data_IF_655539980736
#
_entry.id   IF_655539980736
#
_cell.length_a   1.000
_cell.length_b   1.000
_cell.length_c   1.000
_cell.angle_alpha   90.00
_cell.angle_beta   90.00
_cell.angle_gamma   90.00
#
_symmetry.space_group_name_H-M   'P 1'
#
loop_
_entity.id
_entity.type
_entity.pdbx_description
1 polymer ?
#
# COMPACT_ATOMS: atom_id res chain seq x y z
N UNK A 1 14.31 -21.26 -16.30
CA UNK A 1 15.54 -22.44 -15.31
C UNK A 1 15.38 -20.67 -14.21
N UNK A 2 14.91 -20.88 -13.03
CA UNK A 2 14.16 -19.97 -12.13
C UNK A 2 15.17 -20.42 -11.03
N UNK A 3 16.27 -19.19 -11.01
CA UNK A 3 17.30 -19.44 -9.74
C UNK A 3 17.10 -19.02 -8.79
N UNK A 4 16.27 -20.08 -7.55
CA UNK A 4 15.88 -19.81 -6.15
C UNK A 4 17.24 -19.81 -5.56
N UNK A 5 16.90 -18.54 -5.07
CA UNK A 5 18.56 -17.88 -4.29
C UNK A 5 18.16 -17.93 -2.65
N UNK A 6 18.81 -19.64 -1.58
CA UNK A 6 18.30 -19.98 -0.30
C UNK A 6 19.28 -19.19 0.16
N UNK A 7 19.35 -18.55 1.33
CA UNK A 7 20.34 -17.92 2.68
C UNK A 7 20.18 -18.76 3.68
N UNK A 8 20.96 -18.91 3.87
CA UNK A 8 21.43 -20.02 5.25
C UNK A 8 21.73 -19.31 6.63
N UNK A 9 20.73 -18.85 7.16
CA UNK A 9 21.68 -17.69 8.72
C UNK A 9 22.36 -18.93 9.91
N UNK A 10 23.11 -19.23 10.23
CA UNK A 10 24.01 -20.12 10.96
C UNK A 10 24.12 -19.14 12.01
N UNK A 11 23.53 -18.77 13.05
CA UNK A 11 24.34 -18.56 14.62
C UNK A 11 23.65 -19.29 15.58
N UNK A 12 24.28 -20.20 16.30
CA UNK A 12 24.24 -20.47 18.09
C UNK A 12 23.15 -20.47 18.54
N UNK A 13 22.31 -21.09 19.50
CA UNK A 13 21.72 -21.79 20.91
C UNK A 13 21.93 -20.98 21.86
N UNK A 14 20.66 -20.19 22.43
CA UNK A 14 20.04 -19.97 23.80
C UNK A 14 19.08 -20.85 23.71
N UNK A 15 18.81 -21.56 24.30
CA UNK A 15 17.34 -22.26 25.12
C UNK A 15 16.80 -21.55 26.41
N UNK A 16 16.06 -21.17 25.73
CA UNK A 16 15.10 -20.48 27.06
C UNK A 16 13.47 -20.88 26.95
N UNK A 17 12.77 -21.03 28.26
CA UNK A 17 11.30 -22.00 28.33
C UNK A 17 10.41 -20.88 27.84
N UNK A 18 9.56 -22.27 26.95
CA UNK A 18 7.97 -21.48 26.68
C UNK A 18 6.81 -21.04 27.74
N UNK A 19 6.37 -20.26 27.81
CA UNK A 19 5.31 -20.25 28.50
C UNK A 19 3.90 -19.98 27.24
N UNK A 20 2.82 -20.96 27.45
CA UNK A 20 1.95 -20.80 26.02
C UNK A 20 0.58 -19.51 26.49
N UNK A 21 0.92 -18.44 26.26
CA UNK A 21 -0.48 -17.33 26.03
C UNK A 21 -1.38 -18.21 25.22
N UNK A 22 -2.16 -18.44 25.04
CA UNK A 22 -3.40 -18.33 23.77
C UNK A 22 -3.93 -17.27 23.62
N UNK A 23 -3.45 -16.25 22.17
CA UNK A 23 -3.67 -15.72 21.60
C UNK A 23 -5.26 -15.72 20.81
N UNK A 24 -6.17 -15.65 20.98
CA UNK A 24 -7.14 -15.65 20.15
C UNK A 24 -7.23 -14.38 18.90
N UNK A 25 -6.76 -14.68 17.96
CA UNK A 25 -6.51 -13.90 16.44
C UNK A 25 -7.97 -13.69 16.19
N UNK A 26 -8.33 -12.41 16.19
CA UNK A 26 -9.64 -12.14 15.77
C UNK A 26 -9.03 -11.30 14.77
N UNK A 27 -10.15 -11.15 13.48
CA UNK A 27 -9.93 -10.57 12.05
C UNK A 27 -9.83 -8.93 12.41
N UNK A 28 -8.22 -8.76 12.17
CA UNK A 28 -7.50 -7.94 11.55
C UNK A 28 -8.88 -6.75 11.00
N UNK A 29 -9.30 -5.58 11.45
CA UNK A 29 -10.19 -4.61 10.32
C UNK A 29 -9.44 -4.11 8.77
N UNK A 30 -9.56 -4.87 7.76
CA UNK A 30 -9.18 -4.19 6.30
C UNK A 30 -9.34 -2.26 6.51
N UNK A 31 -8.35 -1.40 6.67
CA UNK A 31 -8.02 -0.13 6.33
C UNK A 31 -8.46 0.32 5.04
N UNK A 32 -10.07 0.06 5.04
CA UNK A 32 -10.41 0.81 3.51
C UNK A 32 -10.34 2.39 3.92
N UNK A 33 -9.84 3.13 2.74
CA UNK A 33 -9.79 4.44 2.66
C UNK A 33 -10.75 4.86 3.08
N UNK A 34 -10.41 5.90 3.90
CA UNK A 34 -11.56 6.19 5.37
C UNK A 34 -11.74 7.94 4.86
N UNK A 35 -12.38 8.70 4.36
CA UNK A 35 -13.17 9.96 4.47
C UNK A 35 -12.52 10.82 6.27
N UNK A 36 -11.55 11.96 5.94
CA UNK A 36 -11.34 12.38 7.31
C UNK A 36 -12.10 13.60 7.02
N UNK A 37 -13.01 14.42 7.92
CA UNK A 37 -13.29 15.69 7.94
C UNK A 37 -12.56 16.55 8.13
N UNK A 38 -12.06 17.56 7.49
CA UNK A 38 -10.79 18.34 7.84
C UNK A 38 -11.06 19.28 9.28
N UNK A 39 -11.76 18.85 9.79
CA UNK A 39 -12.02 20.21 11.41
C UNK A 39 -11.96 21.10 11.51
N UNK A 40 -12.56 21.81 9.97
CA UNK A 40 -13.29 23.04 10.34
C UNK A 40 -14.26 23.29 10.56
N UNK A 41 -14.90 24.63 10.50
CA UNK A 41 -16.71 24.85 10.85
C UNK A 41 -17.31 24.08 10.65
N UNK A 42 -18.37 23.15 11.47
CA UNK A 42 -19.17 22.17 10.90
C UNK A 42 -20.02 22.53 9.40
N UNK A 43 -20.04 24.05 9.68
CA UNK A 43 -20.92 24.59 8.36
C UNK A 43 -20.47 24.31 7.00
N UNK A 44 -18.57 24.25 6.68
CA UNK A 44 -18.28 24.13 5.62
C UNK A 44 -17.39 23.19 5.24
N UNK A 45 -16.72 22.37 6.60
CA UNK A 45 -16.43 21.08 6.56
C UNK A 45 -15.95 20.59 5.35
N UNK A 46 -17.64 20.19 4.33
CA UNK A 46 -17.78 19.59 3.38
C UNK A 46 -17.23 20.17 2.18
N UNK A 47 -16.34 20.87 1.90
CA UNK A 47 -15.86 21.86 1.13
C UNK A 47 -14.90 21.22 0.63
N UNK A 48 -14.11 20.93 1.52
CA UNK A 48 -12.40 19.75 1.56
C UNK A 48 -12.49 18.73 2.74
N UNK A 49 -12.28 17.49 2.23
CA UNK A 49 -11.53 16.70 3.36
C UNK A 49 -10.66 15.41 2.40
N UNK A 50 -9.99 14.99 3.42
CA UNK A 50 -8.74 13.79 3.29
C UNK A 50 -9.44 12.38 2.90
N UNK A 51 -9.41 11.95 1.67
CA UNK A 51 -9.55 10.08 1.43
C UNK A 51 -7.90 10.03 1.29
N UNK A 52 -7.78 9.11 2.96
CA UNK A 52 -6.29 8.56 3.33
C UNK A 52 -6.40 7.53 3.31
N UNK A 53 -5.78 6.17 3.07
CA UNK A 53 -5.44 4.99 3.45
C UNK A 53 -3.69 5.23 4.61
N UNK A 54 -3.72 3.76 4.99
CA UNK A 54 -2.70 3.74 5.78
C UNK A 54 -2.36 4.30 7.01
N UNK A 55 -3.80 4.26 7.75
CA UNK A 55 -3.56 4.17 9.66
C UNK A 55 -5.14 4.19 9.83
N UNK A 56 -5.40 4.33 11.04
CA UNK A 56 -6.52 4.88 12.10
C UNK A 56 -6.86 6.41 12.37
N UNK A 57 -8.29 6.51 11.61
CA UNK A 57 -8.82 8.16 12.11
C UNK A 57 -9.43 7.82 13.74
N UNK A 58 -8.94 9.32 14.00
CA UNK A 58 -9.66 10.04 15.02
C UNK A 58 -9.30 11.34 14.83
N UNK A 59 -10.81 11.46 14.36
CA UNK A 59 -11.20 13.13 14.12
C UNK A 59 -9.79 13.15 12.70
N UNK A 60 -9.66 14.37 12.78
CA UNK A 60 -8.08 15.46 11.89
C UNK A 60 -6.80 14.30 12.03
N UNK A 61 -6.78 13.27 12.87
CA UNK A 61 -5.65 12.67 12.94
C UNK A 61 -6.11 11.31 12.42
N UNK A 62 -4.87 11.09 11.23
CA UNK A 62 -4.61 9.45 10.74
C UNK A 62 -3.32 9.02 11.76
N UNK A 63 -3.11 8.19 11.92
CA UNK A 63 -2.15 7.34 12.88
C UNK A 63 -1.61 6.27 12.60
N UNK A 64 -0.48 5.67 11.94
CA UNK A 64 0.29 4.41 11.79
C UNK A 64 1.19 4.32 12.66
N UNK A 65 1.30 3.09 13.57
CA UNK A 65 1.87 2.35 14.84
C UNK A 65 2.59 1.28 14.11
N UNK A 66 2.71 1.23 12.41
CA UNK A 66 4.02 0.32 11.88
C UNK A 66 4.72 1.20 10.85
N UNK A 67 5.93 1.57 11.99
CA UNK A 67 6.73 2.64 11.05
C UNK A 67 7.87 1.29 10.30
N UNK A 68 7.97 1.34 8.89
CA UNK A 68 8.88 0.38 7.95
C UNK A 68 10.03 1.69 7.92
N UNK A 69 11.49 1.15 8.02
CA UNK A 69 12.15 1.83 8.16
C UNK A 69 12.34 3.20 8.75
N UNK A 70 11.86 2.93 9.49
CA UNK A 70 11.41 4.61 10.83
C UNK A 70 10.75 5.37 9.90
N UNK A 71 9.93 5.29 8.98
CA UNK A 71 8.73 6.12 8.63
C UNK A 71 7.42 5.07 8.39
N UNK A 72 6.41 6.38 8.52
CA UNK A 72 5.04 5.71 7.91
C UNK A 72 5.06 6.49 6.62
N UNK A 73 3.73 5.25 5.86
CA UNK A 73 3.81 5.99 4.50
C UNK A 73 2.12 6.07 4.10
N UNK A 74 1.13 6.78 4.20
CA UNK A 74 -0.05 7.24 3.66
C UNK A 74 -0.37 7.34 2.38
N UNK A 75 -0.90 7.36 1.72
CA UNK A 75 -1.98 7.68 0.45
C UNK A 75 -2.85 8.52 0.52
N UNK A 76 -3.03 9.76 0.45
CA UNK A 76 -3.62 11.22 0.78
C UNK A 76 -4.18 11.69 -0.58
N UNK A 77 -5.93 11.63 -1.00
CA UNK A 77 -6.43 12.35 -2.01
C UNK A 77 -7.20 13.72 -1.06
N UNK A 78 -7.01 14.48 -1.89
CA UNK A 78 -8.14 15.81 -1.45
C UNK A 78 -9.15 15.89 -2.36
N UNK A 79 -10.56 15.81 -1.32
CA UNK A 79 -11.76 15.72 -2.13
C UNK A 79 -12.42 17.24 -1.78
N UNK A 80 -13.27 17.85 -2.47
CA UNK A 80 -14.09 18.98 -2.61
C UNK A 80 -15.38 18.52 -2.88
N UNK A 81 -16.46 19.42 -2.08
CA UNK A 81 -17.85 19.72 -1.88
C UNK A 81 -18.53 18.19 -1.43
N UNK A 82 -17.92 17.51 -0.85
CA UNK A 82 -18.40 16.53 -0.49
C UNK A 82 -19.66 16.47 0.26
N UNK A 83 -20.55 15.18 0.39
CA UNK A 83 -22.11 15.46 0.59
C UNK A 83 -22.40 14.24 1.77
N UNK A 84 -21.60 13.76 2.55
CA UNK A 84 -21.38 12.94 3.35
C UNK A 84 -21.12 13.45 4.87
N UNK A 85 -20.89 14.77 4.84
CA UNK A 85 -20.65 15.61 6.10
C UNK A 85 -22.29 16.09 6.77
N UNK A 86 -22.63 15.68 7.66
CA UNK A 86 -24.24 15.59 8.45
C UNK A 86 -23.94 17.22 8.86
N UNK A 87 -24.95 18.09 8.19
CA UNK A 87 -24.76 19.88 8.66
C UNK A 87 -24.10 20.88 7.54
N UNK A 88 -22.97 20.28 6.80
CA UNK A 88 -23.06 21.24 6.15
C UNK A 88 -23.37 20.53 4.66
N UNK A 89 -23.40 21.87 3.89
CA UNK A 89 -24.28 21.77 2.49
C UNK A 89 -22.87 22.51 1.44
N UNK A 90 -22.38 21.75 0.48
CA UNK A 90 -21.63 22.05 -0.49
C UNK A 90 -21.92 23.17 -1.33
N UNK A 91 -21.10 24.52 -1.69
CA UNK A 91 -21.19 25.25 -2.26
C UNK A 91 -20.75 25.31 -3.58
N UNK A 92 -20.72 24.57 -4.73
CA UNK A 92 -19.96 24.84 -5.63
C UNK A 92 -20.38 25.61 -6.53
N UNK A 93 -19.50 26.32 -7.65
CA UNK A 93 -18.06 25.92 -7.31
C UNK A 93 -17.40 26.68 -6.84
N UNK A 94 -16.28 25.58 -5.82
CA UNK A 94 -15.28 26.80 -5.11
C UNK A 94 -14.54 27.53 -5.87
N UNK A 95 -14.15 28.68 -5.47
CA UNK A 95 -13.23 29.47 -6.21
C UNK A 95 -11.96 29.55 -5.62
N UNK A 96 -11.75 28.82 -4.53
CA UNK A 96 -9.82 28.73 -4.99
C UNK A 96 -9.68 27.82 -3.48
N UNK A 97 -8.60 26.94 -3.61
CA UNK A 97 -7.99 26.09 -3.02
C UNK A 97 -6.85 25.87 -2.99
N UNK A 98 -6.27 26.13 -1.49
CA UNK A 98 -4.96 26.24 -1.29
C UNK A 98 -4.52 25.17 -0.19
N UNK A 99 -3.77 24.48 -0.41
CA UNK A 99 -2.84 23.06 -0.07
C UNK A 99 -1.43 24.23 0.56
N UNK A 100 -1.32 23.61 1.27
CA UNK A 100 -0.19 23.84 2.85
C UNK A 100 0.81 22.42 3.07
N UNK A 101 1.58 22.86 3.16
CA UNK A 101 2.69 22.54 2.41
C UNK A 101 2.43 22.83 0.90
N UNK A 102 2.71 23.88 -0.21
CA UNK A 102 2.32 23.69 -1.47
C UNK A 102 3.30 22.74 -1.85
N UNK A 103 2.28 21.64 -3.48
CA UNK A 103 2.56 20.69 -3.55
C UNK A 103 2.39 19.31 -3.08
N UNK A 104 2.20 18.97 -1.96
CA UNK A 104 2.42 17.98 -1.07
C UNK A 104 0.61 17.39 -1.64
N UNK A 105 -0.26 18.11 -2.07
CA UNK A 105 -1.41 17.56 -2.61
C UNK A 105 -2.05 18.29 -3.89
N UNK A 106 -2.44 17.32 -4.37
CA UNK A 106 -3.37 18.54 -6.08
C UNK A 106 -4.30 18.21 -6.12
N UNK A 107 -4.98 19.17 -5.32
CA UNK A 107 -6.69 19.60 -5.55
C UNK A 107 -7.02 19.36 -7.22
N UNK A 108 -8.58 18.44 -6.72
CA UNK A 108 -9.05 18.21 -8.64
C UNK A 108 -9.17 19.83 -9.24
N UNK A 109 -8.83 19.56 -10.75
CA UNK A 109 -9.17 20.74 -11.90
C UNK A 109 -10.44 21.13 -11.70
N UNK A 110 -11.49 20.46 -11.74
CA UNK A 110 -12.62 20.76 -11.45
C UNK A 110 -13.30 20.73 -9.78
N UNK A 111 -13.80 22.21 -10.30
CA UNK A 111 -14.16 22.60 -8.55
C UNK A 111 -15.65 22.76 -8.55
N UNK A 112 -16.22 22.25 -9.41
CA UNK A 112 -18.06 22.72 -10.00
C UNK A 112 -18.77 21.09 -9.06
N UNK A 113 -18.36 20.33 -8.61
CA UNK A 113 -18.99 19.32 -8.02
C UNK A 113 -18.01 18.50 -6.60
N UNK A 114 -18.68 17.43 -6.24
CA UNK A 114 -17.77 16.39 -5.12
C UNK A 114 -17.20 15.77 -6.30
N UNK A 115 -15.93 15.71 -5.46
CA UNK A 115 -14.84 15.05 -6.82
C UNK A 115 -13.58 14.83 -5.95
N UNK A 116 -12.96 13.60 -5.88
CA UNK A 116 -11.48 13.83 -5.82
C UNK A 116 -10.05 14.25 -6.48
N UNK A 117 -8.99 14.58 -6.27
CA UNK A 117 -7.76 14.40 -6.65
C UNK A 117 -7.61 13.66 -6.70
N UNK A 118 -5.66 14.02 -7.61
CA UNK A 118 -4.75 12.61 -7.50
C UNK A 118 -4.51 12.57 -5.66
N UNK A 119 -4.52 11.09 -6.03
CA UNK A 119 -3.67 10.26 -4.28
C UNK A 119 -2.49 10.84 -4.55
N UNK A 120 -1.75 11.08 -3.37
CA UNK A 120 -0.34 11.13 -3.35
C UNK A 120 0.71 10.59 -2.56
N UNK A 121 1.52 9.72 -2.54
CA UNK A 121 1.83 9.48 -1.14
C UNK A 121 3.12 10.00 -0.44
N UNK A 122 2.58 10.04 1.12
CA UNK A 122 2.83 11.25 2.10
C UNK A 122 4.42 10.22 2.73
N UNK A 123 5.20 10.55 2.77
CA UNK A 123 5.92 9.63 3.74
C UNK A 123 6.16 10.83 5.30
N UNK A 124 6.06 10.28 6.79
CA UNK A 124 6.21 10.72 7.56
C UNK A 124 7.06 9.77 8.29
N UNK A 125 8.45 10.47 8.43
CA UNK A 125 9.52 9.72 9.14
C UNK A 125 9.59 10.19 10.87
N UNK A 126 9.75 8.97 11.63
CA UNK A 126 10.25 8.99 12.89
C UNK A 126 11.16 10.28 13.20
N UNK A 127 10.43 10.82 14.43
CA UNK A 127 12.24 11.68 14.90
C UNK A 127 13.16 11.32 15.95
N UNK A 128 14.25 12.42 15.67
CA UNK A 128 15.47 11.63 16.81
C UNK A 128 16.42 11.01 16.02
N UNK A 129 17.78 11.26 16.32
CA UNK A 129 18.50 10.33 15.82
C UNK A 129 18.73 8.79 15.62
N UNK A 130 18.00 8.34 16.41
CA UNK A 130 17.20 6.76 16.39
C UNK A 130 16.35 6.63 16.02
N UNK A 131 15.12 7.45 15.45
CA UNK A 131 14.05 6.94 15.44
C UNK A 131 13.25 6.98 16.68
N UNK A 132 13.31 7.02 17.39
CA UNK A 132 13.04 6.98 18.77
C UNK A 132 11.57 7.63 19.00
N UNK A 133 11.18 8.45 18.47
CA UNK A 133 10.24 9.42 18.82
C UNK A 133 9.43 9.31 17.57
N UNK A 134 7.83 9.51 18.29
CA UNK A 134 6.63 9.61 16.77
C UNK A 134 7.02 10.82 15.73
N UNK A 135 6.76 10.97 14.39
CA UNK A 135 6.95 11.54 13.66
C UNK A 135 5.53 12.18 13.63
N UNK A 136 5.36 13.52 12.67
CA UNK A 136 4.14 14.14 12.31
C UNK A 136 4.60 15.02 11.06
N UNK A 137 3.39 15.03 10.33
CA UNK A 137 3.11 16.17 9.35
C UNK A 137 1.83 16.34 9.39
N UNK A 138 1.54 17.92 8.96
CA UNK A 138 0.77 18.35 8.89
C UNK A 138 0.13 19.60 7.77
N UNK A 139 -1.27 18.92 6.78
CA UNK A 139 -1.47 19.40 5.86
C UNK A 139 -3.02 20.20 6.35
N UNK A 140 -2.18 21.53 5.66
CA UNK A 140 -4.02 22.73 5.42
C UNK A 140 -4.17 22.98 4.49
N UNK A 141 -5.36 22.56 4.60
CA UNK A 141 -6.36 22.91 3.45
C UNK A 141 -7.53 24.17 3.76
N UNK A 142 -7.31 24.73 2.81
CA UNK A 142 -8.06 26.36 2.76
C UNK A 142 -9.06 26.29 0.91
N UNK A 143 -10.48 25.67 1.49
CA UNK A 143 -11.61 26.24 0.40
C UNK A 143 -11.92 27.51 0.51
N UNK A 144 -12.23 27.85 -0.69
CA UNK A 144 -13.41 29.26 -0.77
C UNK A 144 -13.83 29.06 -1.89
N UNK A 145 -15.75 29.73 -1.44
CA UNK A 145 -16.72 29.51 -2.14
C UNK A 145 -17.56 30.88 -2.46
N UNK A 146 -18.09 31.14 -3.10
CA UNK A 146 -18.53 32.09 -3.77
C UNK A 146 -19.90 32.53 -2.61
N UNK A 147 -20.32 30.75 -1.25
CA UNK A 147 -21.56 31.12 -0.76
C UNK A 147 -21.35 31.87 0.85
N UNK A 148 -22.27 31.54 1.35
CA UNK A 148 -21.82 31.39 3.27
C UNK A 148 -21.92 30.07 4.01
N UNK A 149 -21.08 29.54 4.49
CA UNK A 149 -20.16 30.03 5.19
C UNK A 149 -18.58 30.28 4.02
N UNK A 150 -17.71 31.68 3.56
CA UNK A 150 -17.37 32.14 2.28
C UNK A 150 -15.54 31.20 2.23
N UNK A 151 -15.12 30.59 3.64
CA UNK A 151 -14.03 29.97 3.76
C UNK A 151 -14.03 29.06 4.68
N UNK A 152 -13.58 27.65 4.45
CA UNK A 152 -13.28 26.71 5.05
C UNK A 152 -11.78 26.46 5.44
N UNK A 153 -11.94 26.11 6.00
CA UNK A 153 -9.65 25.63 6.78
C UNK A 153 -9.82 24.45 8.03
N UNK A 154 -9.09 23.39 6.84
CA UNK A 154 -8.92 22.33 7.45
C UNK A 154 -7.37 22.12 7.64
N UNK A 155 -7.34 20.99 8.47
CA UNK A 155 -6.22 20.53 8.57
C UNK A 155 -6.36 18.89 8.55
N UNK A 156 -5.42 17.94 7.81
CA UNK A 156 -4.98 16.57 8.06
C UNK A 156 -3.54 16.64 8.92
N UNK A 157 -3.67 15.63 9.92
CA UNK A 157 -2.52 15.33 10.75
C UNK A 157 -2.02 13.66 11.09
N UNK A 158 -1.20 13.56 9.89
CA UNK A 158 -0.45 12.11 10.06
C UNK A 158 0.81 12.35 10.68
N UNK A 159 0.34 10.69 11.46
CA UNK A 159 1.53 10.32 12.74
C UNK A 159 1.72 9.20 12.98
N UNK A 160 3.29 9.27 12.49
CA UNK A 160 4.18 8.31 12.85
C UNK A 160 4.19 7.88 14.07
N UNK A 161 4.03 6.46 14.65
CA UNK A 161 3.89 6.47 16.18
C UNK A 161 5.14 5.43 15.73
N UNK A 162 5.97 6.19 17.40
CA UNK A 162 7.50 4.51 17.23
C UNK A 162 6.18 3.72 17.63
N UNK A 163 6.72 1.98 16.70
CA UNK A 163 6.37 0.91 17.23
C UNK A 163 6.33 0.30 17.96
N UNK A 164 5.65 -0.01 18.94
CA UNK A 164 5.50 -0.67 20.47
C UNK A 164 6.16 -2.27 19.84
N UNK A 165 5.92 -2.32 18.56
CA UNK A 165 6.50 -4.02 17.75
C UNK A 165 8.01 -2.82 16.94
N UNK A 166 8.84 -3.83 16.98
CA UNK A 166 10.20 -3.57 16.22
C UNK A 166 9.59 -4.25 14.86
N UNK A 167 9.51 -3.12 14.40
CA UNK A 167 9.35 -3.26 12.60
C UNK A 167 11.03 -4.00 12.06
N UNK A 168 11.10 -5.17 12.47
CA UNK A 168 11.59 -6.22 11.17
C UNK A 168 10.46 -6.16 9.83
N UNK A 169 10.70 -5.83 9.10
CA UNK A 169 10.13 -6.57 8.17
C UNK A 169 9.48 -7.78 8.44
N UNK A 170 8.25 -8.35 8.57
CA UNK A 170 7.78 -9.47 9.03
C UNK A 170 8.92 -10.59 8.30
N UNK A 171 9.64 -10.99 9.51
CA UNK A 171 10.21 -11.81 8.16
C UNK A 171 10.04 -13.34 8.69
N UNK A 172 9.74 -14.10 7.64
CA UNK A 172 8.89 -15.23 7.96
C UNK A 172 9.27 -16.24 8.99
N UNK A 173 8.35 -16.63 9.67
CA UNK A 173 8.85 -17.48 10.94
C UNK A 173 9.54 -18.56 10.32
N UNK A 174 10.53 -19.78 11.62
CA UNK A 174 11.11 -20.13 11.72
C UNK A 174 10.65 -21.16 10.70
N UNK A 175 10.51 -22.18 10.16
CA UNK A 175 9.64 -23.32 9.73
C UNK A 175 9.98 -24.22 10.90
N UNK A 176 9.10 -24.76 10.99
CA UNK A 176 9.21 -25.76 12.31
C UNK A 176 10.04 -26.82 12.49
N UNK A 177 9.53 -27.67 10.58
CA UNK A 177 10.20 -29.03 10.01
C UNK A 177 11.28 -28.78 9.90
N UNK A 178 12.43 -27.54 10.02
CA UNK A 178 13.75 -27.67 9.35
C UNK A 178 13.92 -27.34 8.04
N UNK A 179 12.98 -27.40 7.29
CA UNK A 179 13.07 -26.62 6.01
C UNK A 179 13.42 -24.65 5.91
N UNK A 180 13.32 -24.91 4.83
CA UNK A 180 13.65 -23.15 4.33
C UNK A 180 12.33 -22.58 4.90
N UNK A 181 12.83 -21.32 5.56
CA UNK A 181 11.52 -20.07 6.16
C UNK A 181 11.56 -19.43 5.11
N UNK A 182 11.73 -18.80 3.54
CA UNK A 182 11.43 -17.93 2.76
C UNK A 182 11.76 -18.32 1.30
N UNK A 183 11.03 -18.07 0.48
CA UNK A 183 11.68 -17.86 -1.05
C UNK A 183 11.19 -16.51 -1.81
N UNK A 184 12.18 -16.27 -2.35
CA UNK A 184 12.22 -15.42 -3.41
C UNK A 184 11.58 -15.91 -4.83
N UNK A 185 10.84 -15.20 -5.27
CA UNK A 185 9.88 -15.64 -6.61
C UNK A 185 10.34 -14.20 -7.76
N UNK A 186 11.33 -14.81 -8.42
CA UNK A 186 11.60 -13.25 -9.67
C UNK A 186 10.78 -13.71 -10.70
N UNK A 187 10.34 -12.66 -11.78
CA UNK A 187 9.80 -12.71 -12.77
C UNK A 187 11.59 -13.35 -13.55
N UNK A 188 11.03 -14.08 -14.60
CA UNK A 188 12.13 -14.73 -15.25
C UNK A 188 12.72 -13.32 -16.62
N UNK A 189 13.87 -13.30 -17.11
CA UNK A 189 13.91 -12.13 -17.97
C UNK A 189 13.75 -12.40 -18.77
N UNK A 190 12.91 -13.86 -19.53
CA UNK A 190 12.05 -13.88 -20.39
C UNK A 190 11.49 -15.13 -20.41
N UNK A 191 10.24 -14.95 -21.52
CA UNK A 191 9.01 -15.99 -21.27
C UNK A 191 7.86 -15.41 -20.37
N UNK A 192 8.32 -14.01 -19.71
CA UNK A 192 7.26 -13.86 -18.93
C UNK A 192 6.25 -12.35 -19.55
N UNK A 193 4.87 -12.26 -19.60
CA UNK A 193 4.72 -11.46 -20.21
C UNK A 193 3.46 -10.59 -19.01
N UNK A 194 3.27 -9.57 -19.25
CA UNK A 194 1.97 -8.72 -18.57
C UNK A 194 0.81 -8.78 -20.13
N UNK A 195 -0.43 -9.60 -19.62
CA UNK A 195 -1.45 -9.17 -20.47
C UNK A 195 -2.67 -8.61 -20.01
N UNK A 196 -2.60 -7.37 -20.49
CA UNK A 196 -4.09 -6.51 -20.46
C UNK A 196 -5.31 -6.65 -21.16
N UNK A 197 -5.99 -7.91 -20.64
CA UNK A 197 -7.28 -7.85 -21.74
C UNK A 197 -7.54 -9.33 -21.56
N UNK A 198 -8.91 -9.47 -22.27
CA UNK A 198 -9.42 -10.76 -22.90
C UNK A 198 -8.84 -11.05 -24.10
N UNK A 199 -9.22 -9.46 -25.00
CA UNK A 199 -9.68 -9.48 -26.21
C UNK A 199 -7.93 -9.65 -27.30
N UNK A 200 -7.08 -10.00 -27.06
CA UNK A 200 -5.64 -10.33 -27.31
C UNK A 200 -5.14 -9.10 -28.17
N UNK A 201 -5.43 -7.91 -27.43
CA UNK A 201 -4.93 -6.84 -28.36
C UNK A 201 -4.08 -6.04 -27.65
N UNK A 202 -3.76 -6.70 -26.45
CA UNK A 202 -2.83 -5.72 -24.88
C UNK A 202 -2.30 -6.75 -24.16
N UNK A 203 -1.52 -7.58 -25.17
CA UNK A 203 -0.91 -8.63 -24.65
C UNK A 203 1.10 -8.51 -24.76
N UNK A 204 1.74 -9.12 -24.32
CA UNK A 204 3.45 -9.05 -24.35
C UNK A 204 3.76 -8.08 -23.68
N UNK A 205 3.73 -7.39 -22.72
CA UNK A 205 3.85 -6.19 -22.31
C UNK A 205 5.27 -6.85 -21.38
N UNK A 206 6.10 -6.18 -21.32
CA UNK A 206 7.50 -6.38 -20.28
C UNK A 206 7.04 -6.35 -19.09
N UNK A 207 7.08 -7.37 -18.25
CA UNK A 207 6.76 -7.19 -16.74
C UNK A 207 8.43 -6.48 -16.35
N UNK A 208 8.45 -5.59 -15.45
CA UNK A 208 10.00 -5.34 -14.91
C UNK A 208 10.50 -7.00 -14.01
N UNK A 209 11.94 -7.62 -14.55
CA UNK A 209 12.70 -8.28 -14.36
C UNK A 209 13.08 -8.42 -12.54
N UNK A 210 12.82 -7.03 -12.04
CA UNK A 210 13.18 -7.10 -10.83
C UNK A 210 11.43 -7.06 -9.73
N UNK A 211 10.54 -7.59 -10.29
CA UNK A 211 9.16 -7.54 -10.08
C UNK A 211 9.51 -9.28 -8.93
N UNK A 212 9.23 -9.33 -7.47
CA UNK A 212 9.82 -10.13 -6.84
C UNK A 212 8.67 -10.36 -5.93
N UNK A 213 8.36 -11.95 -5.44
CA UNK A 213 7.31 -11.98 -4.44
C UNK A 213 7.93 -12.88 -3.82
N UNK A 214 8.14 -11.98 -2.20
CA UNK A 214 8.42 -12.92 -1.06
C UNK A 214 7.55 -13.81 -0.42
N UNK A 215 7.75 -14.81 -0.19
CA UNK A 215 6.71 -15.84 0.22
C UNK A 215 7.82 -16.76 1.85
N UNK A 216 6.67 -16.96 2.42
CA UNK A 216 6.69 -17.64 3.95
C UNK A 216 6.53 -19.15 3.45
N UNK A 217 7.55 -19.94 3.86
CA UNK A 217 7.58 -21.59 3.60
C UNK A 217 6.95 -21.76 4.87
N UNK A 218 6.73 -23.13 4.97
CA UNK A 218 6.12 -23.74 6.01
C UNK A 218 6.11 -25.43 5.77
N UNK A 219 5.68 -25.88 6.76
CA UNK A 219 5.31 -27.58 6.38
C UNK A 219 6.02 -28.67 5.78
N UNK A 220 7.14 -27.97 5.46
CA UNK A 220 8.43 -28.71 4.66
C UNK A 220 9.35 -29.00 5.24
N UNK A 221 10.02 -29.78 4.97
CA UNK A 221 11.61 -29.91 5.18
C UNK A 221 12.54 -30.40 3.54
N UNK A 222 13.53 -30.30 3.41
CA UNK A 222 14.63 -30.41 2.28
C UNK A 222 14.91 -31.68 1.84
N UNK A 223 14.39 -32.67 2.81
CA UNK A 223 14.87 -34.03 2.92
C UNK A 223 13.23 -35.17 2.81
N UNK A 224 12.72 -35.24 3.48
CA UNK A 224 11.48 -35.75 3.91
C UNK A 224 10.26 -35.38 3.28
N UNK A 225 9.98 -34.33 3.42
CA UNK A 225 8.67 -33.79 2.54
C UNK A 225 8.99 -32.19 2.22
N UNK A 226 9.22 -32.44 0.53
CA UNK A 226 9.93 -31.22 -0.08
C UNK A 226 9.02 -29.86 -0.23
N UNK A 227 7.77 -30.88 0.02
CA UNK A 227 6.46 -29.63 -0.26
C UNK A 227 6.04 -29.00 0.76
N UNK A 228 6.53 -27.36 0.22
CA UNK A 228 6.20 -26.09 1.01
C UNK A 228 4.87 -25.55 0.73
N UNK A 229 4.05 -25.32 2.02
CA UNK A 229 2.47 -24.39 2.04
C UNK A 229 3.84 -22.77 1.90
N UNK A 230 3.41 -22.20 1.06
CA UNK A 230 3.69 -20.93 0.83
C UNK A 230 2.55 -19.66 1.04
N UNK A 231 2.90 -18.51 1.73
CA UNK A 231 2.30 -17.38 1.89
C UNK A 231 3.31 -16.49 2.14
N UNK A 232 2.65 -14.97 1.06
CA UNK A 232 3.35 -14.22 0.94
C UNK A 232 1.92 -13.06 1.21
N UNK A 233 2.59 -12.55 2.15
CA UNK A 233 1.46 -11.53 2.76
C UNK A 233 1.29 -10.10 2.02
N UNK A 234 0.80 -9.56 1.23
CA UNK A 234 0.48 -7.87 0.52
C UNK A 234 -0.08 -6.86 1.41
N UNK A 235 0.35 -5.93 0.42
CA UNK A 235 -0.62 -4.84 1.48
C UNK A 235 0.69 -3.81 2.13
N UNK A 236 -0.01 -2.72 2.57
CA UNK A 236 0.79 -2.02 3.04
C UNK A 236 1.46 -3.13 4.84
N UNK A 237 2.93 -2.37 5.01
CA UNK A 237 3.00 -2.93 5.93
C UNK A 237 3.56 -4.81 5.68
N UNK A 238 3.57 -5.08 4.85
CA UNK A 238 3.70 -6.72 4.46
C UNK A 238 4.71 -7.08 3.56
N UNK A 239 5.21 -8.17 3.35
CA UNK A 239 6.68 -8.50 3.20
C UNK A 239 6.52 -8.34 1.77
N UNK A 240 5.70 -8.25 0.74
CA UNK A 240 5.56 -8.04 -0.51
C UNK A 240 4.70 -6.53 -0.70
N UNK A 241 4.46 -5.76 0.12
CA UNK A 241 3.72 -4.13 -0.05
C UNK A 241 2.51 -4.23 -0.41
N UNK A 242 2.40 -2.78 -0.83
CA UNK A 242 0.78 -2.63 -2.22
C UNK A 242 0.82 -3.26 -3.32
N UNK A 243 2.45 -3.04 -4.06
CA UNK A 243 2.04 -3.38 -5.28
C UNK A 243 3.12 -4.28 -6.26
N UNK A 244 3.06 -5.39 -7.10
CA UNK A 244 3.62 -6.11 -7.82
C UNK A 244 4.65 -5.62 -8.83
N UNK A 245 5.96 -5.03 -8.49
CA UNK A 245 6.98 -4.31 -9.28
C UNK A 245 6.64 -2.70 -8.63
N UNK A 246 7.73 -2.11 -9.41
CA UNK A 246 7.49 -0.48 -9.59
C UNK A 246 6.41 -0.27 -10.73
N UNK A 247 5.91 1.28 -10.94
CA UNK A 247 4.73 1.76 -12.28
C UNK A 247 6.10 1.61 -13.43
N UNK A 248 4.99 0.96 -14.22
CA UNK A 248 5.23 0.51 -15.56
C UNK A 248 4.85 1.02 -16.59
N UNK A 249 5.90 2.49 -17.23
CA UNK A 249 5.52 3.42 -18.43
C UNK A 249 5.59 2.45 -19.22
N UNK A 250 4.76 2.80 -20.45
CA UNK A 250 4.17 2.21 -21.69
C UNK A 250 3.41 2.95 -22.26
N UNK A 251 4.21 2.67 -24.06
CA UNK A 251 3.17 3.65 -24.86
C UNK A 251 2.94 2.25 -25.69
N UNK A 252 1.14 3.05 -25.85
CA UNK A 252 0.73 2.61 -26.09
C UNK A 252 -0.45 3.39 -27.55
N UNK A 253 -0.13 2.85 -28.54
CA UNK A 253 -0.87 3.54 -30.29
C UNK A 253 -0.28 5.09 -29.90
N UNK A 254 0.80 5.40 -29.42
CA UNK A 254 1.28 6.64 -29.06
C UNK A 254 0.73 7.37 -28.04
N UNK A 255 0.02 7.08 -27.38
CA UNK A 255 -0.13 6.94 -25.81
C UNK A 255 0.31 6.75 -24.92
N UNK A 256 0.78 7.70 -24.04
CA UNK A 256 2.16 7.41 -22.46
C UNK A 256 0.78 7.11 -22.01
N UNK A 257 1.52 5.74 -21.38
CA UNK A 257 1.06 5.03 -20.41
C UNK A 257 1.30 4.82 -18.78
N UNK A 258 0.88 4.61 -18.00
CA UNK A 258 1.70 4.32 -16.80
C UNK A 258 0.77 2.97 -16.04
N UNK A 259 1.77 1.64 -16.37
CA UNK A 259 0.44 0.27 -14.96
C UNK A 259 0.94 0.36 -13.87
N UNK A 260 0.32 0.30 -13.25
CA UNK A 260 0.36 0.20 -11.69
C UNK A 260 -0.09 -1.17 -11.02
N UNK A 261 0.43 -2.33 -11.13
CA UNK A 261 -0.12 -3.65 -10.73
C UNK A 261 -0.31 -3.70 -9.24
N UNK A 262 -1.63 -3.66 -8.74
CA UNK A 262 -1.51 -3.40 -7.07
C UNK A 262 -2.35 -4.76 -6.73
N UNK A 263 -2.00 -5.21 -5.71
CA UNK A 263 -2.46 -6.39 -4.85
C UNK A 263 -3.69 -6.46 -4.60
N UNK A 264 -4.33 -7.34 -5.09
CA UNK A 264 -5.73 -7.78 -4.53
C UNK A 264 -5.40 -7.99 -3.60
N UNK A 265 -6.38 -7.27 -2.07
CA UNK A 265 -5.99 -7.35 -0.89
C UNK A 265 -5.91 -8.95 -0.06
N UNK A 266 -5.47 -10.20 -0.61
CA UNK A 266 -5.29 -11.12 0.24
C UNK A 266 -3.73 -11.74 -0.04
N UNK A 267 -2.91 -12.35 1.20
CA UNK A 267 -2.36 -13.07 1.07
C UNK A 267 -2.23 -14.01 -0.17
N UNK A 268 -0.92 -13.94 -0.86
CA UNK A 268 -0.78 -15.02 -2.02
C UNK A 268 -0.35 -16.63 -1.29
N UNK A 269 -1.35 -17.25 -1.77
CA UNK A 269 -0.71 -18.70 -1.34
C UNK A 269 -0.41 -19.40 -2.26
N UNK A 270 0.30 -20.82 -2.04
CA UNK A 270 0.04 -22.20 -2.94
C UNK A 270 1.08 -23.18 -1.62
N UNK A 271 1.58 -24.52 -3.08
CA UNK A 271 2.77 -25.38 -2.95
C UNK A 271 3.54 -25.21 -3.65
N UNK A 272 4.96 -25.38 -3.21
CA UNK A 272 6.37 -25.26 -3.86
C UNK A 272 7.20 -26.45 -3.13
N UNK A 273 7.11 -27.32 -4.61
CA UNK A 273 8.45 -28.75 -3.83
C UNK A 273 10.24 -27.79 -4.34
N UNK A 274 10.26 -27.80 -2.66
CA UNK A 274 11.81 -26.86 -2.98
C UNK A 274 12.84 -27.14 -3.13
N UNK A 275 13.11 -28.72 -3.42
CA UNK A 275 14.26 -29.48 -3.89
C UNK A 275 13.93 -28.97 -5.92
N UNK A 276 12.84 -29.21 -6.22
CA UNK A 276 12.96 -29.23 -7.69
C UNK A 276 12.66 -27.99 -7.92
N UNK A 277 11.79 -27.25 -7.30
CA UNK A 277 11.70 -25.84 -7.89
C UNK A 277 10.46 -25.61 -8.35
N UNK A 278 9.66 -26.78 -8.84
CA UNK A 278 8.10 -27.07 -8.93
C UNK A 278 7.28 -26.35 -8.37
N UNK A 279 6.19 -25.83 -9.14
CA UNK A 279 4.68 -25.54 -8.22
C UNK A 279 3.84 -26.26 -8.11
N UNK A 280 2.71 -26.69 -7.34
CA UNK A 280 2.04 -27.62 -7.37
C UNK A 280 0.64 -27.21 -8.34
N UNK A 281 0.33 -28.34 -9.08
CA UNK A 281 -0.70 -28.38 -9.86
C UNK A 281 -1.89 -28.21 -9.59
N UNK A 282 -2.15 -28.85 -8.35
CA UNK A 282 -3.20 -29.02 -7.33
C UNK A 282 -3.25 -27.75 -6.35
N UNK A 283 -2.64 -26.94 -6.20
CA UNK A 283 -2.51 -25.81 -5.15
C UNK A 283 -1.32 -24.74 -5.81
N UNK A 284 -1.84 -24.29 -6.76
CA UNK A 284 -0.55 -22.85 -7.89
C UNK A 284 -0.50 -21.83 -6.82
N UNK A 285 0.21 -21.27 -7.35
CA UNK A 285 0.73 -19.65 -6.82
C UNK A 285 0.11 -19.02 -7.39
N UNK A 286 -1.15 -18.43 -7.31
CA UNK A 286 -1.99 -17.53 -7.85
C UNK A 286 -1.76 -16.27 -7.58
N UNK A 287 -0.86 -14.71 -8.21
CA UNK A 287 -1.12 -13.93 -7.78
C UNK A 287 -1.84 -13.16 -8.73
N UNK A 288 -3.13 -12.27 -8.09
CA UNK A 288 -4.43 -11.58 -7.90
C UNK A 288 -4.03 -10.00 -8.32
N UNK A 289 -4.31 -9.33 -9.20
CA UNK A 289 -3.58 -8.41 -9.48
C UNK A 289 -4.65 -6.96 -9.65
N UNK A 290 -5.04 -5.97 -9.33
CA UNK A 290 -5.83 -5.29 -9.90
C UNK A 290 -4.46 -4.47 -10.99
N UNK A 291 -4.86 -3.50 -12.48
CA UNK A 291 -3.92 -3.17 -13.24
C UNK A 291 -4.26 -1.76 -13.25
N UNK A 292 -4.27 -0.49 -12.56
CA UNK A 292 -4.56 0.56 -12.24
C UNK A 292 -4.19 1.19 -13.51
N UNK A 293 -4.58 1.73 -15.03
CA UNK A 293 -3.96 2.40 -15.71
C UNK A 293 -4.39 3.87 -15.87
N UNK A 294 -3.09 4.70 -16.02
CA UNK A 294 -3.15 6.10 -15.90
C UNK A 294 -2.73 5.90 -17.67
N UNK A 295 -3.30 6.79 -18.14
CA UNK A 295 -3.65 7.96 -19.50
C UNK A 295 -2.36 9.16 -19.35
N UNK A 296 -1.11 9.41 -19.53
CA UNK A 296 -0.20 10.34 -19.55
C UNK A 296 -0.75 11.27 -20.93
N UNK A 297 -1.13 12.39 -20.52
CA UNK A 297 -1.50 13.37 -21.47
C UNK A 297 -1.20 14.67 -21.37
N UNK A 298 0.40 15.07 -21.89
CA UNK A 298 0.69 16.09 -21.83
C UNK A 298 0.28 16.97 -22.82
N UNK A 299 -1.21 17.47 -22.58
CA UNK A 299 -1.70 18.69 -23.14
C UNK A 299 -1.02 20.07 -22.84
N UNK A 300 -0.10 20.42 -23.78
CA UNK A 300 0.84 21.55 -23.79
C UNK A 300 0.20 22.25 -25.58
N UNK A 301 -1.09 22.47 -25.55
CA UNK A 301 -1.21 23.15 -26.54
C UNK A 301 -1.43 24.67 -25.71
#
# INVERSE_FOLDING_TARGET
MTKLRLRRWRRTSIVAGVVTLGLTLGPAPQAAATHVPGGGPAKSDCYSEFDVEGGTVAGVTVTDTAPVGGSCSFSVALCVNQTDVSGCTPMPPLTKIKVTPKGILTPPTDLSGATCGASASITVPLKGRKKNHPGKKIIHVVAKSSGKPKVDTDKLVLKCMVGTTTTTLQSCPANPQGGPDEADLSTADTGTDLDNGWTGISHNFPVDPRATLKVCLSGCDASTNPVCDLMGAVGANSINGATFGPPLPLIAQGVAVCVINRYQSTPVTGQMNVQTGEVSDTTPIQVNLFSDVHLISDHTN
#
